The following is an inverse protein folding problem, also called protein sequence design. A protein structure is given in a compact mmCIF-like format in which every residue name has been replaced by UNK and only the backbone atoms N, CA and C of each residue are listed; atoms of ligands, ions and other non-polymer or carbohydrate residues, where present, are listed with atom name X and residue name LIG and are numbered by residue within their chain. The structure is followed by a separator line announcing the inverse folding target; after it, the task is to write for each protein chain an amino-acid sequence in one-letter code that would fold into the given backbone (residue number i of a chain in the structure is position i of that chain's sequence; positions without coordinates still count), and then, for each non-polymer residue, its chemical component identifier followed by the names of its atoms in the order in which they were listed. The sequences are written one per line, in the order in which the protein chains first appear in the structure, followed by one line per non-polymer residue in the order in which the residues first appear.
data_IF_043863118889
#
_entry.id   IF_043863118889
#
_cell.length_a   1.000
_cell.length_b   1.000
_cell.length_c   1.000
_cell.angle_alpha   90.00
_cell.angle_beta   90.00
_cell.angle_gamma   90.00
#
_symmetry.space_group_name_H-M   'P 1'
#
loop_
_entity.id
_entity.type
_entity.pdbx_description
1 polymer ?
#
# COMPACT_ATOMS: atom_id res chain seq x y z
N UNK A 1 19.10 8.28 -54.07
CA UNK A 1 18.87 8.61 -52.69
C UNK A 1 18.17 7.63 -52.60
N UNK A 2 18.85 6.76 -51.60
CA UNK A 2 18.14 5.65 -51.50
C UNK A 2 17.12 5.66 -50.24
N UNK A 3 16.28 4.76 -50.68
CA UNK A 3 15.02 4.64 -49.87
C UNK A 3 15.54 3.77 -47.94
N UNK A 4 16.77 3.46 -47.70
CA UNK A 4 17.23 2.44 -46.96
C UNK A 4 17.53 3.70 -45.76
N UNK A 5 17.75 4.96 -46.32
CA UNK A 5 18.47 5.78 -45.21
C UNK A 5 17.05 6.76 -44.40
N UNK A 6 15.98 6.24 -45.04
CA UNK A 6 14.56 6.66 -44.66
C UNK A 6 14.25 5.88 -43.23
N UNK A 7 14.42 4.83 -43.50
CA UNK A 7 14.03 3.47 -42.76
C UNK A 7 14.85 3.60 -41.42
N UNK A 8 15.71 3.58 -41.35
CA UNK A 8 16.61 3.87 -40.35
C UNK A 8 16.99 4.93 -39.34
N UNK A 9 16.32 5.98 -39.75
CA UNK A 9 15.82 7.17 -39.15
C UNK A 9 14.17 6.97 -38.50
N UNK A 10 13.43 6.35 -38.54
CA UNK A 10 12.29 5.81 -38.38
C UNK A 10 12.40 5.09 -37.27
N UNK A 11 13.56 3.76 -37.41
CA UNK A 11 13.46 3.27 -36.32
C UNK A 11 13.94 3.40 -35.42
N UNK A 12 14.80 4.29 -35.19
CA UNK A 12 15.36 5.00 -34.04
C UNK A 12 14.60 5.54 -33.48
N UNK A 13 13.63 6.63 -33.82
CA UNK A 13 12.93 7.15 -33.11
C UNK A 13 11.31 5.88 -32.49
N UNK A 14 11.81 5.13 -33.15
CA UNK A 14 10.64 4.24 -32.69
C UNK A 14 11.36 3.35 -30.93
N UNK A 15 12.21 3.10 -30.49
CA UNK A 15 12.82 2.64 -29.83
C UNK A 15 12.42 3.60 -28.50
N UNK A 16 12.16 4.98 -28.22
CA UNK A 16 12.10 6.21 -27.61
C UNK A 16 10.27 5.64 -26.93
N UNK A 17 9.82 4.16 -27.13
CA UNK A 17 8.50 4.14 -26.38
C UNK A 17 9.04 4.47 -24.70
N UNK A 18 9.19 5.65 -24.74
CA UNK A 18 9.12 6.09 -23.01
C UNK A 18 8.68 4.79 -22.34
N UNK A 19 9.03 4.04 -21.38
CA UNK A 19 8.59 3.04 -19.99
C UNK A 19 8.45 4.41 -19.89
N UNK A 20 7.34 5.00 -19.21
CA UNK A 20 6.55 6.15 -18.74
C UNK A 20 7.56 5.46 -17.25
N UNK A 21 7.81 6.23 -16.36
CA UNK A 21 9.15 5.72 -15.12
C UNK A 21 8.15 5.67 -14.29
N UNK A 22 7.75 4.58 -13.32
CA UNK A 22 7.12 4.01 -12.95
C UNK A 22 7.34 5.07 -10.98
N UNK A 23 5.79 5.44 -11.32
CA UNK A 23 5.62 7.07 -10.23
C UNK A 23 5.88 6.35 -8.40
N UNK A 24 7.02 6.97 -8.29
CA UNK A 24 7.29 6.50 -6.75
C UNK A 24 6.35 7.10 -5.77
N UNK A 25 6.33 6.23 -4.75
CA UNK A 25 5.30 7.07 -3.74
C UNK A 25 5.66 8.25 -3.13
N UNK A 26 5.14 9.39 -2.84
CA UNK A 26 5.92 10.48 -2.68
C UNK A 26 6.52 10.29 -1.30
N UNK A 27 7.38 10.98 -1.02
CA UNK A 27 8.76 10.31 0.35
C UNK A 27 7.46 10.64 1.77
N UNK A 28 6.36 11.36 1.60
CA UNK A 28 5.71 11.96 3.07
C UNK A 28 4.71 10.61 3.36
N UNK A 29 4.74 9.72 2.53
CA UNK A 29 3.82 8.55 3.30
C UNK A 29 5.15 7.14 3.31
N UNK A 30 6.27 7.87 3.60
CA UNK A 30 7.40 6.75 3.71
C UNK A 30 7.47 6.27 5.41
N UNK A 31 8.03 4.71 5.25
CA UNK A 31 7.98 4.81 6.99
C UNK A 31 6.98 3.87 7.71
N UNK A 32 7.15 3.44 8.69
CA UNK A 32 6.42 2.34 9.52
C UNK A 32 4.94 3.20 10.10
N UNK A 33 4.03 2.80 9.68
CA UNK A 33 2.38 2.73 10.43
C UNK A 33 1.92 1.81 11.10
N UNK A 34 1.19 2.17 12.21
CA UNK A 34 0.32 1.55 13.36
C UNK A 34 -1.18 1.87 13.12
N UNK A 35 -1.96 0.83 13.15
CA UNK A 35 -3.56 1.16 12.86
C UNK A 35 -3.94 -0.21 14.31
N UNK A 36 -4.90 0.43 14.56
CA UNK A 36 -6.18 -1.05 15.07
C UNK A 36 -7.33 -0.63 14.21
N UNK A 37 -8.01 -2.06 13.94
CA UNK A 37 -9.17 -2.56 13.30
C UNK A 37 -10.13 -2.22 14.13
N UNK A 38 -10.98 -0.97 13.14
CA UNK A 38 -11.99 -0.75 14.03
C UNK A 38 -12.35 0.29 14.94
N UNK A 39 -11.32 0.89 15.39
CA UNK A 39 -11.07 1.97 16.53
C UNK A 39 -9.74 2.92 16.87
N UNK A 40 -10.04 3.99 16.44
CA UNK A 40 -8.12 4.71 16.67
C UNK A 40 -7.76 3.67 17.77
N UNK A 41 -6.20 3.96 17.21
CA UNK A 41 -5.19 3.43 18.09
C UNK A 41 -5.08 4.76 19.31
N UNK A 42 -4.90 4.41 20.79
CA UNK A 42 -4.25 5.23 21.59
C UNK A 42 -3.03 5.66 21.57
N UNK A 43 -1.93 6.70 21.85
CA UNK A 43 -0.31 6.35 22.12
C UNK A 43 0.33 5.73 22.45
N UNK A 44 -0.30 5.35 23.41
CA UNK A 44 0.29 4.26 24.55
C UNK A 44 0.56 2.62 23.77
N UNK A 45 -0.98 2.36 23.41
CA UNK A 45 -0.84 1.27 22.31
C UNK A 45 0.17 1.17 21.09
N UNK A 46 0.21 2.65 20.52
CA UNK A 46 1.16 2.47 19.36
C UNK A 46 2.76 2.72 19.62
N UNK A 47 2.86 3.31 20.56
CA UNK A 47 4.58 3.61 21.44
C UNK A 47 4.79 1.57 21.45
N UNK A 48 3.84 0.98 21.70
CA UNK A 48 4.02 -0.42 22.37
C UNK A 48 4.25 -1.22 20.71
N UNK A 49 3.02 -0.61 20.26
CA UNK A 49 3.37 -1.40 18.28
C UNK A 49 4.65 -1.33 17.84
N UNK A 50 4.95 0.27 17.99
CA UNK A 50 5.78 0.54 16.87
C UNK A 50 6.98 0.08 17.88
N UNK A 51 7.39 -0.17 19.05
CA UNK A 51 8.39 -0.69 20.01
C UNK A 51 8.86 -1.94 19.42
N UNK A 52 7.68 -2.70 19.67
CA UNK A 52 7.59 -4.81 19.28
C UNK A 52 8.10 -4.43 17.81
N UNK A 53 7.57 -3.97 16.53
CA UNK A 53 7.63 -4.04 15.31
C UNK A 53 9.63 -3.26 15.51
N UNK A 54 10.32 -2.48 16.19
CA UNK A 54 11.75 -2.44 16.26
C UNK A 54 12.49 -3.52 15.88
N UNK A 55 11.93 -4.91 16.86
CA UNK A 55 12.98 -5.74 16.87
C UNK A 55 12.54 -6.87 16.33
N UNK A 56 11.78 -6.77 15.56
CA UNK A 56 11.44 -7.69 14.53
C UNK A 56 10.55 -8.92 15.70
N UNK A 57 9.63 -8.82 16.49
CA UNK A 57 9.08 -9.70 17.40
C UNK A 57 7.63 -9.59 17.36
N UNK A 58 7.53 -9.17 15.89
CA UNK A 58 5.89 -8.56 15.58
C UNK A 58 4.91 -10.19 15.49
N UNK A 59 5.45 -11.30 15.46
CA UNK A 59 5.08 -12.25 15.61
C UNK A 59 4.01 -12.65 17.02
N UNK A 60 5.61 -12.44 17.99
CA UNK A 60 5.17 -12.97 19.25
C UNK A 60 4.52 -11.71 20.14
N UNK A 61 4.80 -10.40 20.26
CA UNK A 61 4.69 -9.46 21.08
C UNK A 61 2.79 -8.91 20.14
N UNK A 62 2.51 -9.30 19.57
CA UNK A 62 1.05 -9.16 18.94
C UNK A 62 -0.08 -10.70 18.92
N UNK A 63 0.56 -11.59 19.13
CA UNK A 63 -0.18 -12.64 19.55
C UNK A 63 -1.22 -12.88 20.55
N UNK A 64 -0.80 -11.85 21.36
CA UNK A 64 -1.57 -12.26 22.89
C UNK A 64 -3.03 -12.14 22.32
N UNK A 65 -4.33 -12.84 22.97
CA UNK A 65 -5.22 -13.18 22.30
C UNK A 65 -6.58 -12.27 22.91
N UNK A 66 -5.54 -11.44 23.81
CA UNK A 66 -6.47 -10.03 23.99
C UNK A 66 -6.16 -8.88 24.02
N UNK A 67 -5.23 -9.00 22.89
CA UNK A 67 -4.70 -7.63 22.04
C UNK A 67 -5.42 -7.04 20.89
N UNK A 68 -6.17 -6.10 21.06
CA UNK A 68 -6.77 -5.49 20.18
C UNK A 68 -6.09 -5.66 18.20
N UNK A 69 -6.82 -5.88 17.06
CA UNK A 69 -6.48 -6.61 16.03
C UNK A 69 -5.70 -5.23 15.68
N UNK A 70 -4.31 -5.39 15.66
CA UNK A 70 -3.23 -3.98 15.02
C UNK A 70 -3.17 -4.85 13.84
N UNK A 71 -2.36 -3.61 13.04
CA UNK A 71 -2.15 -3.40 11.32
C UNK A 71 -1.31 -2.49 11.70
N UNK A 72 -0.10 -3.37 10.63
CA UNK A 72 1.56 -2.30 10.62
C UNK A 72 1.24 -2.11 9.13
N UNK A 73 1.23 -1.25 8.83
CA UNK A 73 2.07 -0.72 7.26
C UNK A 73 2.87 -0.30 7.00
N UNK A 74 3.76 -0.64 6.70
CA UNK A 74 5.16 -0.25 5.98
C UNK A 74 5.24 0.15 4.29
N UNK A 75 5.68 1.62 4.31
CA UNK A 75 5.40 2.45 3.00
C UNK A 75 7.00 2.39 2.58
N UNK A 76 6.70 2.24 1.20
CA UNK A 76 8.55 2.11 0.22
C UNK A 76 8.10 2.64 -0.95
N UNK A 77 9.01 3.17 -1.65
CA UNK A 77 9.06 4.28 -3.17
C UNK A 77 8.20 3.22 -3.70
N UNK A 78 7.76 1.69 -3.68
CA UNK A 78 6.88 1.03 -4.76
C UNK A 78 6.04 -0.19 -3.78
N UNK A 79 6.09 0.02 -2.56
CA UNK A 79 5.64 -1.44 -1.94
C UNK A 79 5.13 -0.53 -1.00
N UNK A 80 3.78 -1.09 -0.51
CA UNK A 80 2.67 -1.15 0.22
C UNK A 80 3.03 -2.61 1.22
N UNK A 81 3.51 -3.16 2.56
CA UNK A 81 3.23 -3.91 2.74
C UNK A 81 3.02 -3.94 4.71
N UNK A 82 2.06 -4.52 4.53
CA UNK A 82 0.88 -5.05 5.13
C UNK A 82 0.82 -6.13 6.09
N UNK A 83 0.83 -6.25 7.47
CA UNK A 83 1.21 -7.34 8.28
C UNK A 83 -0.32 -7.30 9.68
N UNK A 84 -1.08 -8.14 9.73
CA UNK A 84 -1.87 -8.01 10.74
C UNK A 84 -1.54 -8.95 12.16
N UNK A 85 -1.97 -8.56 13.02
CA UNK A 85 -1.26 -9.31 14.20
C UNK A 85 -2.45 -10.33 14.28
N UNK A 86 -2.60 -11.77 15.52
CA UNK A 86 -3.40 -12.97 15.17
C UNK A 86 -2.94 -13.90 14.22
N UNK A 87 -2.53 -13.31 12.96
CA UNK A 87 -1.61 -14.16 11.91
C UNK A 87 -0.93 -14.57 10.97
N UNK A 88 0.46 -14.20 11.63
CA UNK A 88 1.62 -13.75 11.33
C UNK A 88 2.10 -14.39 9.75
N UNK A 89 1.07 -15.51 9.53
CA UNK A 89 1.45 -15.62 8.28
C UNK A 89 0.25 -14.74 6.73
N UNK A 90 -0.53 -13.87 7.69
CA UNK A 90 -1.63 -13.26 6.89
C UNK A 90 -0.38 -11.62 6.39
N UNK A 91 0.46 -11.25 5.52
CA UNK A 91 1.65 -11.02 5.15
C UNK A 91 0.76 -10.27 3.96
N UNK A 92 0.58 -8.84 3.60
CA UNK A 92 -0.01 -8.60 2.51
C UNK A 92 0.64 -7.77 1.93
N UNK A 93 1.73 -7.98 0.73
CA UNK A 93 2.74 -7.08 0.10
C UNK A 93 2.26 -6.44 -1.00
N UNK A 94 1.48 -5.42 -1.49
CA UNK A 94 1.17 -4.50 -2.59
C UNK A 94 2.30 -4.09 -3.70
N UNK A 95 2.04 -4.41 -4.99
CA UNK A 95 2.84 -4.21 -5.80
C UNK A 95 2.90 -3.54 -6.85
N UNK A 96 3.30 -3.42 -7.82
CA UNK A 96 2.79 -3.01 -9.36
C UNK A 96 1.80 -1.65 -9.20
N UNK A 97 1.79 -0.67 -8.19
CA UNK A 97 0.87 0.29 -8.40
C UNK A 97 0.58 0.98 -9.22
N UNK A 98 -0.35 1.48 -9.62
CA UNK A 98 -1.12 2.31 -10.94
C UNK A 98 -1.65 3.28 -10.48
N UNK A 99 -1.43 4.38 -10.30
CA UNK A 99 -1.91 5.81 -9.59
C UNK A 99 -2.52 6.13 -10.43
N UNK A 100 -3.76 6.98 -9.95
CA UNK A 100 -5.24 7.19 -11.03
C UNK A 100 -4.30 8.97 -11.15
N UNK A 101 -5.28 9.75 -11.54
CA UNK A 101 -5.07 11.21 -11.38
C UNK A 101 -5.09 11.86 -10.11
N UNK A 102 -5.71 10.75 -9.07
CA UNK A 102 -5.44 11.83 -7.75
C UNK A 102 -4.08 11.54 -6.90
N UNK A 103 -3.07 12.32 -7.80
CA UNK A 103 -1.74 11.71 -6.77
C UNK A 103 -1.22 13.41 -6.46
N UNK A 104 -1.21 13.19 -4.97
CA UNK A 104 -0.23 14.59 -4.86
C UNK A 104 1.09 14.51 -3.93
N UNK A 105 1.02 15.09 -3.19
CA UNK A 105 2.12 14.72 -1.83
C UNK A 105 1.46 14.30 -1.04
N UNK A 106 0.01 14.35 -0.09
CA UNK A 106 -0.71 14.13 0.51
C UNK A 106 -1.53 13.28 0.01
N UNK A 107 -1.98 13.07 -1.07
CA UNK A 107 -2.97 11.94 -1.29
C UNK A 107 -2.83 10.99 -2.73
N UNK A 108 -2.66 9.88 -2.50
CA UNK A 108 -2.00 9.17 -3.50
C UNK A 108 -3.47 7.87 -3.63
N UNK A 109 -4.07 7.26 -4.93
CA UNK A 109 -4.96 6.21 -5.11
C UNK A 109 -4.52 5.69 -6.47
N UNK A 110 -5.52 4.52 -6.87
CA UNK A 110 -4.83 3.97 -7.63
C UNK A 110 -5.05 1.84 -7.63
N UNK A 111 -4.74 1.27 -8.22
CA UNK A 111 -4.61 -0.05 -8.48
C UNK A 111 -3.70 -0.75 -8.02
N UNK A 112 -3.04 -1.81 -7.09
CA UNK A 112 -2.38 -2.53 -6.57
C UNK A 112 -2.69 -3.48 -6.99
N UNK A 113 -0.94 -4.89 -6.78
CA UNK A 113 -1.26 -6.34 -7.40
C UNK A 113 -1.00 -6.43 -5.96
N UNK A 114 -1.69 -7.96 -5.85
CA UNK A 114 -1.57 -8.33 -4.50
C UNK A 114 -0.39 -9.72 -4.59
N UNK A 115 0.22 -9.58 -3.18
CA UNK A 115 1.51 -10.94 -3.33
C UNK A 115 1.38 -11.67 -1.54
N UNK A 116 1.21 -12.64 -1.74
CA UNK A 116 1.27 -13.33 -0.27
C UNK A 116 -0.10 -14.21 0.32
N UNK A 117 -0.02 -14.41 1.60
CA UNK A 117 -1.42 -14.95 1.71
C UNK A 117 -2.29 -13.90 2.53
N UNK A 118 -3.31 -13.50 1.68
CA UNK A 118 -4.68 -12.48 2.01
C UNK A 118 -5.60 -13.89 2.52
N UNK A 119 -6.94 -12.29 2.91
CA UNK A 119 -7.64 -12.95 3.19
C UNK A 119 -8.88 -13.29 2.15
N UNK A 120 -8.12 -12.27 1.14
CA UNK A 120 -9.12 -12.11 0.24
C UNK A 120 -8.62 -12.79 -1.00
N UNK A 121 -9.86 -13.22 -2.49
CA UNK A 121 -9.38 -13.95 -3.25
C UNK A 121 -8.70 -13.36 -4.32
N UNK A 122 -8.86 -11.66 -4.32
CA UNK A 122 -8.57 -10.96 -5.69
C UNK A 122 -7.20 -10.54 -5.80
N UNK A 123 -6.35 -10.77 -6.48
CA UNK A 123 -4.79 -10.40 -6.65
C UNK A 123 -4.92 -8.78 -7.07
N UNK A 124 -5.86 -8.15 -7.41
CA UNK A 124 -5.74 -6.48 -7.62
C UNK A 124 -6.71 -5.96 -6.77
N UNK A 125 -6.07 -4.76 -6.22
CA UNK A 125 -7.01 -3.86 -5.36
C UNK A 125 -7.04 -2.62 -5.71
N UNK A 126 -8.13 -1.69 -5.64
CA UNK A 126 -7.89 -0.43 -5.65
C UNK A 126 -7.49 0.02 -3.64
N UNK A 127 -6.79 1.30 -4.17
CA UNK A 127 -6.21 1.60 -2.89
C UNK A 127 -6.59 3.55 -3.28
N UNK A 128 -6.47 3.85 -1.63
CA UNK A 128 -6.22 5.12 -1.72
C UNK A 128 -5.71 5.61 -0.04
N UNK A 129 -4.60 6.17 -0.06
CA UNK A 129 -3.88 6.83 0.78
C UNK A 129 -3.44 8.68 0.75
N UNK A 130 -4.06 8.94 2.09
CA UNK A 130 -4.35 10.38 2.28
C UNK A 130 -3.39 10.45 3.40
N UNK A 131 -2.91 11.47 3.56
CA UNK A 131 -2.03 11.97 4.80
C UNK A 131 -2.79 13.44 5.34
N UNK A 132 -3.41 13.28 6.45
CA UNK A 132 -4.16 14.74 6.82
C UNK A 132 -3.87 14.76 8.57
N UNK A 133 -3.31 15.71 8.96
CA UNK A 133 -3.03 16.02 10.17
C UNK A 133 -2.06 15.20 10.82
N UNK A 134 -0.74 14.63 10.01
CA UNK A 134 0.03 13.29 10.50
C UNK A 134 -0.22 12.11 10.59
N UNK A 135 -2.15 11.99 10.18
CA UNK A 135 -2.84 10.59 10.19
C UNK A 135 -2.63 10.10 8.97
N UNK A 136 -2.15 8.68 8.26
CA UNK A 136 -2.58 8.20 7.10
C UNK A 136 -3.80 7.07 7.62
N UNK A 137 -4.55 7.40 6.21
CA UNK A 137 -5.77 7.03 6.11
C UNK A 137 -5.68 6.43 5.34
N UNK A 138 -6.30 5.10 5.49
CA UNK A 138 -6.20 4.03 3.89
C UNK A 138 -7.48 3.20 3.92
N UNK A 139 -7.40 3.38 2.46
CA UNK A 139 -8.95 2.91 2.41
C UNK A 139 -8.49 2.16 1.32
N UNK A 140 -9.10 0.83 0.97
CA UNK A 140 -9.49 -0.17 0.09
C UNK A 140 -10.79 -0.90 -0.46
N UNK A 141 -10.82 -1.02 -1.30
CA UNK A 141 -12.16 -1.31 -2.21
C UNK A 141 -12.13 -2.55 -3.08
N UNK A 142 -13.13 -2.94 -3.81
CA UNK A 142 -13.24 -3.81 -5.17
C UNK A 142 -14.58 -3.70 -5.29
N UNK A 143 -14.39 -3.78 -6.83
CA UNK A 143 -15.82 -3.83 -7.25
C UNK A 143 -16.36 -5.02 -7.12
N UNK A 144 -17.55 -5.85 -6.56
CA UNK A 144 -18.24 -6.86 -6.69
C UNK A 144 -18.84 -7.12 -8.27
N UNK A 145 -18.04 -7.97 -8.42
CA UNK A 145 -18.79 -8.30 -9.96
C UNK A 145 -19.76 -9.10 -9.79
N UNK A 146 -20.55 -9.58 -9.06
CA UNK A 146 -21.87 -10.63 -9.17
C UNK A 146 -22.94 -9.37 -9.04
N UNK A 147 -22.75 -8.10 -7.17
CA UNK A 147 -23.66 -7.44 -7.06
C UNK A 147 -23.75 -5.75 -7.77
N UNK A 148 -22.69 -5.81 -8.70
CA UNK A 148 -22.40 -4.81 -9.45
C UNK A 148 -22.05 -3.38 -8.12
N UNK A 149 -21.74 -3.60 -6.63
CA UNK A 149 -21.59 -3.04 -6.23
C UNK A 149 -19.95 -2.65 -5.58
N UNK A 150 -19.60 -1.68 -4.41
CA UNK A 150 -18.13 -1.91 -4.20
C UNK A 150 -18.28 -2.15 -2.48
N UNK A 151 -17.38 -2.98 -2.45
CA UNK A 151 -17.47 -3.46 -1.20
C UNK A 151 -16.09 -3.31 -0.42
N UNK A 152 -16.34 -2.14 0.46
CA UNK A 152 -15.34 -1.50 1.42
C UNK A 152 -15.03 -2.54 2.96
N UNK A 153 -13.44 -2.60 2.42
CA UNK A 153 -12.48 -3.41 3.34
C UNK A 153 -11.86 -3.01 4.69
N UNK A 154 -11.09 -2.07 4.09
CA UNK A 154 -10.19 -1.26 5.26
C UNK A 154 -10.18 0.23 5.49
N UNK A 155 -10.82 0.94 5.88
CA UNK A 155 -10.45 2.04 6.47
C UNK A 155 -9.96 2.17 8.00
N UNK A 156 -8.55 1.96 7.66
CA UNK A 156 -7.96 2.31 9.12
C UNK A 156 -7.20 3.31 8.99
N UNK A 157 -6.82 4.26 10.35
CA UNK A 157 -6.33 5.38 10.84
C UNK A 157 -4.95 5.01 11.18
N UNK A 158 -3.76 4.69 10.37
CA UNK A 158 -2.22 4.91 11.11
C UNK A 158 -1.76 6.20 11.62
N UNK A 159 -0.85 5.71 12.72
CA UNK A 159 -0.50 7.07 13.54
C UNK A 159 1.33 6.26 12.91
N UNK A 160 2.15 7.38 13.04
CA UNK A 160 3.79 6.71 12.43
C UNK A 160 4.25 6.39 13.24
N UNK A 161 4.92 5.48 13.32
CA UNK A 161 6.37 4.79 14.14
C UNK A 161 7.48 6.08 13.75
N UNK A 162 7.92 6.61 15.24
CA UNK A 162 9.08 7.26 14.78
C UNK A 162 10.39 6.48 15.27
#
# INVERSE_FOLDING_TARGET
MNFINKIILISILSLCAFKAAAKDIPSAFHGQWVAQHGSPIDNQTAQVACHALKHNDIATSLSDETSPYLIMLTVDKQRLHYVHNGNAEQREIFTQLRFSKKYTPNHIAGTAKYSGLSRHPDPARDFELRLQDGILHSHYWEHNHDTGKMDFWDNDKFVRCF
#
